data_IF_486767617797
#
_entry.id   IF_486767617797
#
_cell.length_a   1.000
_cell.length_b   1.000
_cell.length_c   1.000
_cell.angle_alpha   90.00
_cell.angle_beta   90.00
_cell.angle_gamma   90.00
#
_symmetry.space_group_name_H-M   'P 1'
#
loop_
_entity.id
_entity.type
_entity.pdbx_description
1 polymer ?
#
# COMPACT_ATOMS: atom_id res chain seq x y z
N UNK A 1 2.22 -16.82 -12.73
CA UNK A 1 2.70 -16.59 -11.42
C UNK A 1 3.25 -17.32 -10.19
N UNK A 2 4.68 -16.35 -9.78
CA UNK A 2 6.01 -17.57 -9.11
C UNK A 2 5.90 -16.48 -8.14
N UNK A 3 6.42 -16.84 -6.29
CA UNK A 3 7.34 -15.98 -5.63
C UNK A 3 8.82 -15.79 -6.10
N UNK A 4 9.09 -14.80 -5.24
CA UNK A 4 10.34 -13.99 -5.40
C UNK A 4 10.54 -13.31 -4.70
N UNK A 5 11.89 -12.81 -4.28
CA UNK A 5 12.83 -12.30 -3.76
C UNK A 5 13.17 -11.01 -4.19
N UNK A 6 13.17 -10.08 -3.98
CA UNK A 6 13.94 -8.44 -4.22
C UNK A 6 14.72 -8.12 -3.32
N UNK A 7 16.46 -7.90 -3.49
CA UNK A 7 16.55 -7.00 -2.52
C UNK A 7 16.86 -5.21 -2.60
N UNK A 8 16.32 -4.73 -2.40
CA UNK A 8 16.30 -3.16 -2.06
C UNK A 8 16.97 -2.13 -0.85
N UNK A 9 17.51 -1.40 -0.91
CA UNK A 9 17.45 -0.85 0.43
C UNK A 9 18.49 -1.79 1.75
N UNK A 10 18.83 -2.92 1.40
CA UNK A 10 19.42 -3.61 2.45
C UNK A 10 18.37 -4.10 2.84
N UNK A 11 16.93 -4.41 2.73
CA UNK A 11 15.91 -5.84 3.01
C UNK A 11 15.67 -6.12 1.93
N UNK A 12 15.15 -7.48 2.03
CA UNK A 12 15.04 -8.55 1.42
C UNK A 12 13.09 -8.66 1.73
N UNK A 13 12.45 -7.67 0.21
CA UNK A 13 11.00 -8.01 -0.09
C UNK A 13 10.75 -9.39 -0.70
N UNK A 14 9.67 -10.07 0.09
CA UNK A 14 9.17 -10.83 -1.02
C UNK A 14 7.93 -10.86 -1.70
N UNK A 15 8.26 -11.17 -3.05
CA UNK A 15 7.07 -10.89 -3.90
C UNK A 15 6.63 -11.77 -4.67
N UNK A 16 4.99 -11.65 -5.48
CA UNK A 16 4.53 -12.27 -6.39
C UNK A 16 4.96 -11.46 -7.84
N UNK A 17 5.25 -11.93 -9.00
CA UNK A 17 5.91 -11.91 -9.59
C UNK A 17 5.27 -12.69 -11.07
N UNK A 18 4.66 -11.99 -12.70
CA UNK A 18 4.32 -12.89 -13.59
C UNK A 18 4.69 -11.52 -14.89
N UNK A 19 4.57 -12.56 -16.25
CA UNK A 19 4.75 -11.87 -17.29
C UNK A 19 6.49 -12.07 -17.79
N UNK A 20 6.46 -11.21 -19.08
CA UNK A 20 7.88 -11.27 -19.76
C UNK A 20 8.47 -10.61 -19.17
N UNK A 21 10.21 -11.01 -18.85
CA UNK A 21 10.96 -9.98 -17.81
C UNK A 21 11.18 -8.55 -18.95
N UNK A 22 11.20 -8.37 -20.05
CA UNK A 22 11.25 -7.59 -21.08
C UNK A 22 9.61 -6.68 -21.66
N UNK A 23 8.81 -7.11 -20.40
CA UNK A 23 7.58 -6.32 -20.54
C UNK A 23 7.86 -4.57 -19.98
N UNK A 24 6.97 -3.88 -19.93
CA UNK A 24 6.82 -2.36 -19.13
C UNK A 24 6.78 -2.72 -17.47
N UNK A 25 7.08 -2.19 -16.91
CA UNK A 25 6.85 -3.00 -15.74
C UNK A 25 5.73 -2.29 -15.03
N UNK A 26 5.03 -2.88 -14.08
CA UNK A 26 3.87 -2.84 -13.83
C UNK A 26 4.38 -3.00 -11.83
N UNK A 27 4.29 -2.15 -11.36
CA UNK A 27 3.95 -2.49 -9.31
C UNK A 27 2.61 -2.17 -8.80
N UNK A 28 2.59 -3.47 -7.98
CA UNK A 28 1.10 -3.38 -7.47
C UNK A 28 1.29 -3.26 -5.97
N UNK A 29 0.47 -2.31 -5.12
CA UNK A 29 1.10 -2.12 -3.79
C UNK A 29 -0.32 -2.37 -3.04
N UNK A 30 -0.33 -3.41 -2.18
CA UNK A 30 -1.11 -4.31 -1.43
C UNK A 30 -1.83 -2.72 -0.24
N UNK A 31 -2.47 -3.30 0.70
CA UNK A 31 -3.08 -2.87 1.70
C UNK A 31 -3.14 -3.78 2.90
N UNK A 32 -3.75 -3.14 3.99
CA UNK A 32 -3.61 -3.58 5.43
C UNK A 32 -4.79 -3.96 5.63
N UNK A 33 -5.13 -5.38 5.74
CA UNK A 33 -4.69 -6.39 6.63
C UNK A 33 -3.95 -7.34 5.56
N UNK A 34 -4.06 -7.06 4.36
CA UNK A 34 -3.41 -7.92 3.06
C UNK A 34 -2.03 -7.93 2.98
N UNK A 35 -1.49 -8.43 1.86
CA UNK A 35 -0.31 -8.55 1.77
C UNK A 35 0.00 -9.06 -0.13
N UNK A 36 1.02 -9.32 -0.59
CA UNK A 36 1.08 -9.44 -2.33
C UNK A 36 0.00 -10.23 -2.52
N UNK A 37 -0.74 -11.21 -1.88
CA UNK A 37 -1.66 -11.95 -2.32
C UNK A 37 -2.74 -11.55 -2.33
N UNK A 38 -3.45 -10.05 -2.33
CA UNK A 38 -3.82 -9.46 -2.57
C UNK A 38 -4.45 -9.38 -4.18
N UNK A 39 -3.44 -9.03 -4.63
CA UNK A 39 -2.88 -9.33 -6.08
C UNK A 39 -3.36 -10.68 -6.71
N UNK A 40 -3.38 -11.36 -6.07
CA UNK A 40 -2.75 -12.68 -6.81
C UNK A 40 -4.19 -13.05 -8.20
N UNK A 41 -4.93 -12.61 -8.51
CA UNK A 41 -6.22 -12.81 -9.52
C UNK A 41 -5.59 -11.69 -10.86
N UNK A 42 -5.08 -10.49 -10.70
CA UNK A 42 -5.13 -9.23 -11.21
C UNK A 42 -3.38 -9.81 -12.12
N UNK A 43 -2.69 -9.89 -11.20
CA UNK A 43 -1.43 -10.06 -11.56
C UNK A 43 -1.55 -11.50 -12.93
N UNK A 44 -1.58 -12.04 -12.78
CA UNK A 44 -2.14 -13.25 -13.78
C UNK A 44 -2.69 -12.67 -15.20
N UNK A 45 -3.55 -12.17 -14.98
CA UNK A 45 -4.28 -11.17 -15.93
C UNK A 45 -3.84 -10.01 -16.77
N UNK A 46 -2.92 -9.51 -16.24
CA UNK A 46 -2.41 -7.86 -16.39
C UNK A 46 -0.96 -8.79 -17.33
N UNK A 47 -0.24 -9.73 -16.78
CA UNK A 47 0.89 -10.24 -17.81
C UNK A 47 0.13 -10.82 -18.63
N UNK A 48 -0.93 -11.33 -19.15
CA UNK A 48 -1.86 -12.22 -20.11
C UNK A 48 -1.34 -10.96 -20.97
N UNK A 49 -1.16 -9.32 -20.80
CA UNK A 49 -1.38 -8.61 -21.65
C UNK A 49 0.20 -8.10 -22.09
N UNK A 50 0.90 -8.55 -21.55
CA UNK A 50 2.73 -8.39 -22.22
C UNK A 50 3.10 -7.07 -21.22
N UNK A 51 2.88 -7.18 -19.80
CA UNK A 51 3.36 -6.48 -18.73
C UNK A 51 4.46 -7.41 -17.91
N UNK A 52 4.93 -7.27 -17.16
CA UNK A 52 5.93 -7.68 -16.41
C UNK A 52 5.32 -7.10 -14.75
N UNK A 53 4.69 -7.89 -14.86
CA UNK A 53 4.10 -7.51 -12.66
C UNK A 53 4.35 -7.98 -11.91
N UNK A 54 4.97 -7.13 -10.92
CA UNK A 54 5.25 -7.07 -9.63
C UNK A 54 4.33 -7.00 -8.07
N UNK A 55 4.43 -7.71 -7.40
CA UNK A 55 3.34 -7.39 -6.24
C UNK A 55 4.35 -7.62 -5.05
N UNK A 56 5.06 -6.18 -4.43
CA UNK A 56 6.04 -6.41 -3.54
C UNK A 56 5.36 -6.44 -2.26
N UNK A 57 5.67 -7.30 -0.80
CA UNK A 57 5.09 -7.16 0.04
C UNK A 57 5.43 -5.84 0.64
N UNK A 58 4.85 -5.03 1.39
CA UNK A 58 5.26 -3.94 1.68
C UNK A 58 6.27 -3.99 3.24
N UNK A 59 6.80 -3.12 3.21
CA UNK A 59 8.00 -2.90 4.47
C UNK A 59 6.97 -3.23 6.16
N UNK A 60 7.44 -4.20 6.52
CA UNK A 60 6.99 -4.84 8.05
C UNK A 60 6.38 -6.12 7.41
N UNK A 61 5.79 -6.19 6.01
CA UNK A 61 5.12 -7.30 5.62
C UNK A 61 5.43 -8.70 5.72
N UNK A 62 6.96 -8.32 5.31
CA UNK A 62 8.25 -10.17 5.05
C UNK A 62 9.17 -9.62 6.55
N UNK A 63 9.15 -10.91 6.52
CA UNK A 63 10.40 -11.03 7.55
C UNK A 63 11.87 -9.95 6.88
N UNK A 64 12.28 -10.33 6.15
CA UNK A 64 13.13 -9.63 5.33
C UNK A 64 13.29 -7.85 5.46
N UNK A 65 12.23 -7.36 6.05
CA UNK A 65 12.19 -6.10 5.66
C UNK A 65 11.33 -5.44 7.08
N UNK A 66 11.57 -5.73 8.46
CA UNK A 66 10.94 -5.51 9.41
C UNK A 66 12.00 -4.59 10.59
N UNK A 67 12.18 -3.12 9.91
CA UNK A 67 12.87 -2.58 10.99
C UNK A 67 12.09 -1.93 12.16
N UNK A 68 13.02 -1.86 13.20
CA UNK A 68 12.56 -1.85 14.86
C UNK A 68 11.93 -0.65 14.95
N UNK A 69 12.28 0.72 14.77
CA UNK A 69 11.77 1.86 14.83
C UNK A 69 10.33 2.21 13.88
N UNK A 70 9.46 3.26 14.96
CA UNK A 70 8.43 3.62 14.41
C UNK A 70 8.91 3.85 13.23
N UNK A 71 9.95 5.26 13.05
CA UNK A 71 10.05 5.97 12.25
C UNK A 71 11.01 5.62 11.00
N UNK A 72 11.19 4.35 10.69
CA UNK A 72 11.58 3.66 9.44
C UNK A 72 10.05 3.16 9.11
N UNK A 73 9.36 3.85 9.12
CA UNK A 73 7.70 3.13 8.71
C UNK A 73 7.13 4.66 8.57
N UNK A 74 7.72 5.78 8.44
CA UNK A 74 7.77 6.98 7.02
C UNK A 74 7.04 6.48 6.76
N UNK A 75 6.15 7.45 5.55
CA UNK A 75 5.79 6.77 3.99
C UNK A 75 6.86 7.26 3.29
N UNK A 76 8.02 8.14 3.23
CA UNK A 76 8.79 8.34 2.26
C UNK A 76 9.50 7.44 2.62
N UNK A 77 9.97 6.10 3.36
CA UNK A 77 10.97 5.00 3.38
C UNK A 77 10.19 3.87 2.49
N UNK A 78 8.68 3.74 2.45
CA UNK A 78 8.01 2.77 1.45
C UNK A 78 7.94 3.41 0.24
N UNK A 79 7.88 4.49 -0.06
CA UNK A 79 8.26 5.40 -1.42
C UNK A 79 9.50 4.72 -1.97
N UNK A 80 10.85 5.08 -1.24
CA UNK A 80 11.94 4.93 -1.35
C UNK A 80 12.33 3.16 -1.59
N UNK A 81 11.25 2.45 -0.90
CA UNK A 81 11.75 1.51 -1.41
C UNK A 81 11.23 1.06 -2.45
N UNK A 82 10.16 1.18 -3.31
CA UNK A 82 9.18 1.13 -3.99
C UNK A 82 10.09 1.66 -5.23
N UNK A 83 10.68 2.86 -4.93
CA UNK A 83 11.64 3.16 -6.37
C UNK A 83 12.69 2.49 -6.42
N UNK A 84 13.34 1.83 -5.33
CA UNK A 84 14.40 0.79 -5.37
C UNK A 84 14.62 -0.75 -6.26
N UNK A 85 12.70 -0.94 -5.60
CA UNK A 85 12.55 -2.21 -6.11
C UNK A 85 12.26 -2.31 -7.44
N UNK A 86 11.78 -1.15 -8.34
CA UNK A 86 11.84 -0.85 -9.46
C UNK A 86 13.30 -0.60 -10.06
N UNK A 87 13.58 0.28 -9.69
CA UNK A 87 15.32 -0.13 -10.42
C UNK A 87 16.16 -1.03 -10.25
N UNK A 88 16.11 -1.92 -9.03
CA UNK A 88 16.19 -3.61 -9.13
C UNK A 88 16.21 -4.52 -10.08
N UNK A 89 14.93 -4.32 -10.51
CA UNK A 89 14.58 -4.64 -11.65
C UNK A 89 13.89 -4.58 -13.27
N UNK A 90 14.43 -3.13 -13.37
CA UNK A 90 14.21 -2.70 -14.55
C UNK A 90 15.68 -1.85 -15.14
N UNK A 91 16.47 -1.59 -14.01
CA UNK A 91 17.65 -0.17 -13.91
C UNK A 91 17.16 0.98 -13.80
N UNK A 92 18.49 1.46 -13.31
CA UNK A 92 18.48 2.64 -12.91
C UNK A 92 17.38 3.67 -13.41
N UNK A 93 16.67 4.44 -12.69
CA UNK A 93 15.76 5.40 -13.22
C UNK A 93 14.55 4.78 -14.18
N UNK A 94 14.67 3.56 -13.94
CA UNK A 94 12.92 2.72 -14.83
C UNK A 94 11.91 3.27 -14.51
N UNK A 95 10.80 3.65 -15.61
CA UNK A 95 9.48 4.02 -15.43
C UNK A 95 8.68 2.97 -15.29
N UNK A 96 7.39 3.29 -14.55
CA UNK A 96 6.36 1.97 -14.29
C UNK A 96 5.39 2.70 -14.23
N UNK A 97 4.16 1.65 -14.54
CA UNK A 97 2.70 1.84 -14.13
C UNK A 97 3.05 1.37 -12.70
N UNK A 98 1.78 2.14 -12.00
CA UNK A 98 1.47 2.15 -10.64
C UNK A 98 0.16 1.93 -10.45
N UNK A 99 -0.11 0.66 -9.36
CA UNK A 99 -1.41 0.47 -9.03
C UNK A 99 -1.48 0.28 -7.35
N UNK A 100 -2.59 0.47 -6.68
CA UNK A 100 -2.35 0.49 -5.66
C UNK A 100 -4.03 0.42 -5.09
N UNK A 101 -3.99 0.33 -3.42
CA UNK A 101 -5.04 -0.04 -2.75
C UNK A 101 -4.83 0.09 -1.62
N UNK A 102 -5.83 1.09 -0.11
CA UNK A 102 -5.47 1.37 1.27
C UNK A 102 -4.35 1.92 1.31
N UNK A 103 -3.05 1.41 2.08
CA UNK A 103 -2.10 1.62 2.50
C UNK A 103 -0.89 2.29 1.26
N UNK A 104 -0.94 1.10 0.56
CA UNK A 104 -0.57 1.38 -0.80
C UNK A 104 -0.57 2.46 -1.71
N UNK A 105 -2.41 2.67 -1.31
CA UNK A 105 -2.52 4.05 -2.13
C UNK A 105 -2.44 5.08 -1.84
N UNK A 106 -1.63 4.87 -0.47
CA UNK A 106 -1.34 6.33 0.40
C UNK A 106 0.24 6.47 -0.13
N UNK A 107 1.14 5.34 -0.28
CA UNK A 107 2.26 5.45 -0.87
C UNK A 107 2.22 5.64 -2.79
N UNK A 108 1.56 5.41 -3.20
CA UNK A 108 1.36 5.37 -5.07
C UNK A 108 1.15 7.03 -4.74
N UNK A 109 0.11 7.76 -4.18
CA UNK A 109 -0.02 9.21 -4.45
C UNK A 109 1.01 9.77 -4.07
N UNK A 110 2.15 9.85 -2.96
CA UNK A 110 2.96 10.29 -2.54
C UNK A 110 3.86 10.10 -3.64
N UNK A 111 4.33 8.97 -3.82
CA UNK A 111 5.31 8.49 -5.11
C UNK A 111 5.06 9.17 -6.45
N UNK A 112 4.13 9.53 -6.93
CA UNK A 112 3.47 9.88 -8.30
C UNK A 112 3.85 11.57 -7.76
N UNK A 113 3.05 11.87 -6.62
CA UNK A 113 3.66 13.34 -6.33
C UNK A 113 4.52 14.25 -6.65
N UNK A 114 5.33 13.40 -6.20
CA UNK A 114 7.14 13.86 -5.86
C UNK A 114 8.04 13.25 -6.87
N UNK A 115 7.79 12.13 -7.60
CA UNK A 115 8.76 11.49 -8.34
C UNK A 115 8.12 11.20 -10.03
N UNK A 116 7.13 12.54 -10.52
CA UNK A 116 6.67 12.32 -11.40
C UNK A 116 6.85 11.54 -12.67
N UNK A 117 7.83 11.74 -12.93
CA UNK A 117 9.34 11.26 -13.88
C UNK A 117 9.32 9.59 -13.69
N UNK A 118 8.95 9.03 -12.90
CA UNK A 118 8.89 7.58 -12.49
C UNK A 118 8.38 6.89 -13.15
N UNK A 119 6.66 7.57 -12.87
CA UNK A 119 5.35 6.69 -13.17
C UNK A 119 5.13 7.13 -14.19
N UNK A 120 4.88 5.77 -14.82
CA UNK A 120 3.97 6.17 -16.57
C UNK A 120 2.08 6.33 -16.45
N UNK A 121 1.32 5.62 -15.52
CA UNK A 121 0.13 5.66 -15.28
C UNK A 121 0.31 4.97 -13.45
N UNK A 122 -0.96 6.07 -13.25
CA UNK A 122 -1.61 5.83 -11.35
C UNK A 122 -3.01 5.22 -11.36
N UNK A 123 -3.34 4.11 -10.73
CA UNK A 123 -4.28 3.20 -10.80
C UNK A 123 -4.46 3.07 -9.03
N UNK A 124 -5.20 4.14 -8.09
CA UNK A 124 -5.63 4.39 -6.69
C UNK A 124 -7.14 3.88 -6.81
N UNK A 125 -7.25 2.89 -5.81
CA UNK A 125 -8.44 2.25 -5.30
C UNK A 125 -8.95 3.07 -3.60
N UNK A 126 -9.85 2.85 -3.58
CA UNK A 126 -10.54 3.64 -2.29
C UNK A 126 -9.99 4.51 -1.26
N UNK A 127 -8.57 4.83 -1.82
CA UNK A 127 -7.73 6.32 -0.96
C UNK A 127 -7.84 7.19 -1.84
N UNK A 128 -8.27 8.45 -1.39
CA UNK A 128 -7.99 9.49 -2.27
C UNK A 128 -6.82 10.25 -2.40
N UNK A 129 -6.56 11.32 -3.15
CA UNK A 129 -5.31 12.05 -3.13
C UNK A 129 -5.03 12.75 -2.02
N UNK A 130 -4.49 12.80 -0.97
CA UNK A 130 -4.63 13.81 0.32
C UNK A 130 -4.58 14.91 -0.22
N UNK A 131 -4.39 15.61 -0.95
CA UNK A 131 -4.88 17.14 -1.15
C UNK A 131 -5.92 17.16 -1.67
N UNK A 132 -6.88 16.96 -2.21
CA UNK A 132 -7.94 16.51 -2.14
C UNK A 132 -8.97 16.00 -0.94
N UNK A 133 -8.29 15.34 -0.43
CA UNK A 133 -9.05 15.02 1.12
C UNK A 133 -9.10 15.84 2.12
N UNK A 134 -8.15 16.70 1.89
CA UNK A 134 -8.15 17.80 3.42
C UNK A 134 -9.03 18.78 2.53
N UNK A 135 -9.06 19.43 1.01
CA UNK A 135 -9.95 20.40 1.12
C UNK A 135 -11.29 20.24 1.17
N UNK A 136 -11.76 18.83 0.53
CA UNK A 136 -13.27 18.40 1.21
C UNK A 136 -13.11 18.09 2.54
N UNK A 137 -12.51 17.85 3.70
CA UNK A 137 -12.77 17.92 4.74
C UNK A 137 -13.05 19.49 5.30
N UNK A 138 -12.02 20.05 4.96
CA UNK A 138 -12.30 21.60 5.48
C UNK A 138 -14.04 22.72 4.95
N UNK A 139 -14.19 21.93 4.01
CA UNK A 139 -15.37 22.45 2.99
C UNK A 139 -16.72 22.47 4.31
N UNK A 140 -17.73 23.51 4.59
CA UNK A 140 -18.72 23.67 5.59
C UNK A 140 -19.43 22.56 5.04
N UNK A 141 -19.77 21.35 5.36
CA UNK A 141 -20.71 20.71 5.35
C UNK A 141 -21.12 19.36 6.34
N UNK A 142 -22.36 19.05 6.67
CA UNK A 142 -22.91 18.07 7.53
C UNK A 142 -22.21 16.87 8.31
N UNK A 143 -21.22 16.35 6.74
CA UNK A 143 -20.80 14.99 7.17
C UNK A 143 -19.22 15.21 7.92
N UNK A 144 -18.84 16.13 8.66
CA UNK A 144 -17.30 16.04 9.42
C UNK A 144 -17.17 15.45 10.29
N UNK A 145 -18.59 14.99 11.04
CA UNK A 145 -18.43 14.34 12.29
C UNK A 145 -18.63 12.81 11.89
N UNK A 146 -19.37 12.31 10.68
CA UNK A 146 -19.37 11.28 10.36
C UNK A 146 -18.08 10.73 9.63
N UNK A 147 -17.45 11.64 8.93
CA UNK A 147 -15.93 11.22 8.80
C UNK A 147 -14.41 10.68 9.94
N UNK A 148 -15.07 11.86 10.92
CA UNK A 148 -14.42 11.80 12.08
C UNK A 148 -14.08 10.33 12.64
N UNK A 149 -15.67 10.25 12.44
CA UNK A 149 -15.60 8.51 13.35
C UNK A 149 -15.06 7.34 12.41
N UNK A 150 -15.45 7.41 11.51
CA UNK A 150 -14.68 6.38 10.09
C UNK A 150 -13.44 6.56 10.37
N UNK A 151 -12.58 7.70 10.59
CA UNK A 151 -11.14 7.31 10.96
C UNK A 151 -10.66 7.23 12.16
N UNK A 152 -11.26 6.61 13.16
CA UNK A 152 -11.74 6.54 14.66
C UNK A 152 -10.56 5.14 14.80
N UNK A 153 -10.91 3.99 13.51
CA UNK A 153 -9.79 3.31 13.82
C UNK A 153 -8.29 3.34 13.64
N UNK A 154 -7.82 4.49 13.06
CA UNK A 154 -6.83 4.78 13.14
C UNK A 154 -6.22 4.77 14.36
N UNK A 155 -6.34 6.04 15.49
CA UNK A 155 -6.48 6.02 16.52
C UNK A 155 -6.37 4.19 17.83
N UNK A 156 -6.93 3.69 17.25
CA UNK A 156 -7.37 2.42 17.65
C UNK A 156 -5.73 1.58 17.27
N UNK A 157 -5.85 1.90 15.41
CA UNK A 157 -4.36 1.15 15.11
C UNK A 157 -2.96 1.43 15.67
N UNK A 158 -3.02 3.12 16.07
CA UNK A 158 -1.43 2.87 16.46
C UNK A 158 -1.18 3.27 17.97
N UNK A 159 -2.83 2.09 18.83
CA UNK A 159 -2.23 2.21 20.06
C UNK A 159 -1.01 0.48 20.38
N UNK A 160 -0.49 0.32 20.96
CA UNK A 160 0.61 -0.84 20.87
C UNK A 160 -0.53 -2.18 21.97
N UNK A 161 -0.51 -3.54 21.62
CA UNK A 161 -0.90 -4.19 22.33
C UNK A 161 -2.13 -4.91 21.98
N UNK A 162 -2.73 -4.12 20.66
CA UNK A 162 -4.52 -4.41 20.30
C UNK A 162 -3.81 -4.84 18.66
N UNK A 163 -2.92 -5.12 18.13
CA UNK A 163 -2.45 -5.71 16.91
C UNK A 163 -3.24 -6.49 16.39
N UNK A 164 -3.15 -7.69 17.10
CA UNK A 164 -3.74 -9.13 16.99
C UNK A 164 -5.03 -8.66 16.73
N UNK A 165 -6.20 -8.29 17.86
CA UNK A 165 -7.33 -7.97 18.14
C UNK A 165 -7.95 -7.31 16.69
N UNK A 166 -6.84 -5.80 16.00
CA UNK A 166 -7.16 -4.95 15.23
C UNK A 166 -7.06 -5.98 13.88
N UNK A 167 -5.87 -6.77 13.80
CA UNK A 167 -5.70 -7.38 12.94
C UNK A 167 -6.83 -8.96 12.39
N UNK A 168 -7.60 -9.24 13.32
CA UNK A 168 -8.46 -10.23 12.95
C UNK A 168 -10.00 -9.19 12.62
N UNK A 169 -10.56 -8.10 13.45
CA UNK A 169 -10.89 -7.33 12.70
C UNK A 169 -11.52 -6.78 11.48
N UNK A 170 -10.13 -6.46 11.25
CA UNK A 170 -10.02 -5.73 9.63
C UNK A 170 -10.28 -7.29 8.78
N UNK A 171 -9.91 -8.50 8.98
CA UNK A 171 -10.03 -9.43 8.12
C UNK A 171 -11.42 -9.48 8.22
N UNK A 172 -12.29 -10.07 9.54
CA UNK A 172 -13.75 -10.49 9.08
C UNK A 172 -14.55 -9.69 9.06
N UNK A 173 -14.31 -8.08 8.86
CA UNK A 173 -15.18 -7.59 7.95
C UNK A 173 -14.82 -6.79 6.25
N UNK A 174 -13.72 -7.94 5.96
CA UNK A 174 -13.93 -7.97 4.35
C UNK A 174 -15.18 -9.09 4.12
N UNK A 175 -15.42 -9.87 4.95
CA UNK A 175 -16.13 -11.05 4.75
C UNK A 175 -15.85 -12.12 3.62
N UNK A 176 -14.50 -11.98 3.33
CA UNK A 176 -13.80 -12.98 2.45
C UNK A 176 -13.89 -14.18 2.60
N UNK A 177 -14.35 -15.80 2.31
CA UNK A 177 -13.93 -17.17 2.56
C UNK A 177 -12.50 -16.81 3.65
N UNK A 178 -12.55 -17.99 4.33
CA UNK A 178 -11.34 -18.59 5.11
C UNK A 178 -9.96 -18.37 4.12
N UNK A 179 -10.34 -19.39 3.49
CA UNK A 179 -9.27 -19.54 2.06
C UNK A 179 -8.25 -19.07 1.66
N UNK A 180 -9.33 -17.67 1.41
CA UNK A 180 -8.73 -16.33 1.06
C UNK A 180 -7.88 -15.87 1.84
N UNK A 181 -7.97 -15.83 2.92
CA UNK A 181 -7.83 -15.18 4.21
C UNK A 181 -6.06 -15.69 4.60
N UNK A 182 -6.22 -16.91 4.58
CA UNK A 182 -4.82 -17.78 4.94
C UNK A 182 -3.76 -17.28 4.57
N UNK A 183 -3.43 -16.72 3.23
CA UNK A 183 -2.19 -16.08 3.34
C UNK A 183 -1.97 -14.87 4.01
N UNK A 184 -2.85 -13.90 4.68
CA UNK A 184 -2.80 -13.20 5.02
C UNK A 184 -2.15 -13.13 6.55
N UNK A 185 -3.41 -13.99 7.07
CA UNK A 185 -3.02 -15.01 8.64
C UNK A 185 -1.46 -15.60 8.64
N UNK A 186 -1.42 -16.17 7.71
CA UNK A 186 0.40 -17.06 7.69
C UNK A 186 1.18 -15.70 7.75
N UNK A 187 1.26 -15.01 6.97
CA UNK A 187 2.22 -13.91 6.87
C UNK A 187 2.61 -12.19 8.36
N UNK A 188 1.26 -13.01 9.14
CA UNK A 188 1.02 -11.91 9.81
C UNK A 188 1.01 -12.76 11.08
N UNK A 189 1.27 -14.12 11.11
CA UNK A 189 0.97 -15.25 12.17
C UNK A 189 1.89 -14.37 13.82
N UNK A 190 2.94 -14.11 14.11
CA UNK A 190 3.72 -13.03 15.30
C UNK A 190 3.67 -12.02 15.93
N UNK A 191 3.81 -12.11 16.72
CA UNK A 191 3.39 -10.43 17.63
C UNK A 191 4.42 -9.11 16.94
N UNK A 192 5.76 -9.92 16.41
CA UNK A 192 6.48 -9.16 16.25
C UNK A 192 6.25 -8.58 14.41
N UNK A 193 6.03 -9.39 13.97
CA UNK A 193 4.73 -9.12 12.57
C UNK A 193 3.68 -7.94 12.54
N UNK A 194 2.90 -8.50 13.40
CA UNK A 194 1.97 -7.40 13.73
C UNK A 194 2.56 -5.88 14.07
N UNK A 195 2.86 -5.95 15.09
CA UNK A 195 4.15 -5.03 15.58
C UNK A 195 4.22 -4.05 14.73
N UNK A 196 5.01 -4.85 13.77
CA UNK A 196 5.59 -3.88 12.63
C UNK A 196 5.10 -3.72 11.17
N UNK A 197 3.82 -4.00 11.16
CA UNK A 197 2.67 -3.83 9.98
C UNK A 197 1.96 -2.62 11.03
N UNK A 198 1.61 -2.70 12.48
CA UNK A 198 1.06 -1.59 12.66
C UNK A 198 2.15 0.41 12.95
N UNK A 199 3.27 0.03 13.09
CA UNK A 199 4.18 0.64 12.96
C UNK A 199 3.89 1.88 11.64
N UNK A 200 3.46 1.11 10.66
CA UNK A 200 2.33 2.17 9.48
C UNK A 200 1.80 3.12 10.48
N UNK A 201 0.99 2.90 11.02
CA UNK A 201 -0.11 3.83 11.88
C UNK A 201 -0.08 4.22 12.74
N UNK A 202 1.79 3.77 13.43
CA UNK A 202 2.01 5.02 14.74
C UNK A 202 3.04 5.70 14.00
N UNK A 203 3.75 5.91 12.66
CA UNK A 203 4.22 6.80 11.68
C UNK A 203 3.58 7.90 11.15
N UNK A 204 2.09 7.69 11.05
CA UNK A 204 1.54 8.36 10.52
C UNK A 204 1.31 10.10 10.86
N UNK A 205 1.54 10.41 12.17
CA UNK A 205 1.78 11.86 13.19
C UNK A 205 2.99 12.57 12.56
N UNK A 206 4.02 11.65 11.54
CA UNK A 206 5.34 12.35 11.06
C UNK A 206 5.02 12.65 9.91
N UNK A 207 4.27 12.41 9.44
CA UNK A 207 3.90 13.26 7.65
C UNK A 207 2.91 13.64 7.11
N UNK A 208 2.02 13.11 8.41
CA UNK A 208 0.43 13.53 7.85
C UNK A 208 -0.09 15.17 7.80
N UNK A 209 1.15 15.92 7.63
CA UNK A 209 0.96 17.29 7.60
C UNK A 209 1.47 17.72 5.76
N UNK A 210 1.93 16.80 5.42
CA UNK A 210 3.09 17.10 3.70
C UNK A 210 1.91 17.51 2.95
N UNK A 211 1.49 18.71 2.21
CA UNK A 211 1.10 18.79 1.34
C UNK A 211 1.66 18.00 0.21
N UNK A 212 1.04 17.48 -0.59
CA UNK A 212 0.97 16.62 -2.08
C UNK A 212 0.55 17.55 -3.18
N UNK A 213 1.62 17.57 -3.72
CA UNK A 213 1.59 18.02 -4.97
C UNK A 213 0.23 17.34 -6.20
N UNK A 214 -0.04 18.03 -7.09
CA UNK A 214 -1.07 17.50 -7.85
C UNK A 214 -0.31 16.63 -9.03
N UNK A 215 -0.83 15.46 -8.58
CA UNK A 215 -0.23 14.07 -9.98
C UNK A 215 -0.62 14.48 -11.21
N UNK A 216 0.64 14.61 -12.01
CA UNK A 216 0.28 14.68 -13.83
C UNK A 216 0.60 14.24 -14.75
N UNK A 217 0.70 12.52 -14.37
CA UNK A 217 0.23 11.49 -15.48
C UNK A 217 -1.02 11.09 -15.26
N UNK A 218 -1.60 9.96 -16.35
CA UNK A 218 -2.68 9.94 -16.58
C UNK A 218 -3.21 9.16 -15.46
N UNK A 219 -4.49 8.99 -14.73
CA UNK A 219 -4.42 8.68 -13.34
C UNK A 219 -5.79 8.21 -13.53
N UNK A 220 -6.16 6.97 -12.78
CA UNK A 220 -7.32 6.09 -12.96
C UNK A 220 -7.79 6.13 -11.22
N UNK A 221 -8.51 6.57 -10.73
CA UNK A 221 -9.02 6.98 -9.04
C UNK A 221 -10.69 5.58 -9.28
N UNK A 222 -10.49 5.04 -8.44
CA UNK A 222 -11.69 3.92 -8.27
C UNK A 222 -11.86 4.04 -6.52
N UNK A 223 -13.67 4.83 -7.02
CA UNK A 223 -14.06 4.67 -5.22
C UNK A 223 -15.17 3.93 -5.08
N UNK A 224 -14.86 3.28 -3.79
CA UNK A 224 -16.31 2.55 -3.99
C UNK A 224 -17.16 3.41 -3.11
N UNK A 225 -18.41 3.12 -3.83
CA UNK A 225 -19.21 4.03 -3.27
C UNK A 225 -19.98 4.06 -1.64
N UNK A 226 -20.15 2.65 -1.13
CA UNK A 226 -20.40 2.09 0.06
C UNK A 226 -19.04 2.00 1.01
N UNK A 227 -17.97 2.75 0.98
CA UNK A 227 -16.49 2.70 1.61
C UNK A 227 -17.03 2.60 2.80
N UNK A 228 -16.81 1.95 3.83
CA UNK A 228 -16.72 1.96 5.41
C UNK A 228 -15.67 3.06 5.98
N UNK A 229 -15.12 3.55 5.49
CA UNK A 229 -13.36 4.36 5.91
C UNK A 229 -14.06 5.80 5.17
N UNK A 230 -14.21 5.82 4.52
CA UNK A 230 -14.48 7.31 3.52
C UNK A 230 -15.78 7.74 2.95
N UNK A 231 -16.35 8.94 3.40
CA UNK A 231 -17.80 9.07 3.53
C UNK A 231 -17.64 10.01 2.24
#
# INVERSE_FOLDING_TARGET
>A
MQSSRITARGFEFEALTDGPENGDLVILLHGLPRNCWEWHHQIPAIAALGFRVVAPDLRGFCAGARPNAVADYHVQEYVDDVLEIADTLGGEGVRFHLMATSIGATIAWRLAAFNPDRVLTLACLNIPHQGAFFEAAQAPKANANDQRERFSYFDDSSKTGNERVMFHRMLEKQGLPLEETEPYRKALDSEEALEAVYNYYRAIPLWQRDRLPKCSMPTLYVWPPESANIA
#
